data_IF_804709909917
#
_entry.id   IF_804709909917
#
_cell.length_a   1.000
_cell.length_b   1.000
_cell.length_c   1.000
_cell.angle_alpha   90.00
_cell.angle_beta   90.00
_cell.angle_gamma   90.00
#
_symmetry.space_group_name_H-M   'P 1'
#
loop_
_entity.id
_entity.type
_entity.pdbx_description
1 polymer ?
#
# COMPACT_ATOMS: atom_id res chain seq x y z
N UNK A 1 -1.66 18.25 -21.03
CA UNK A 1 -1.78 16.90 -19.67
C UNK A 1 -3.29 17.04 -19.71
N UNK A 2 -3.48 15.46 -19.93
CA UNK A 2 -4.68 14.67 -19.73
C UNK A 2 -5.53 15.11 -18.14
N UNK A 3 -7.04 15.53 -18.85
CA UNK A 3 -7.32 16.08 -17.32
C UNK A 3 -8.01 15.01 -16.85
N UNK A 4 -7.61 15.34 -14.95
CA UNK A 4 -8.14 14.70 -14.37
C UNK A 4 -9.77 14.75 -14.43
N UNK A 5 -10.14 13.71 -14.23
CA UNK A 5 -12.20 13.64 -13.83
C UNK A 5 -12.32 12.94 -12.59
N UNK A 6 -13.17 13.23 -11.43
CA UNK A 6 -13.49 12.63 -10.27
C UNK A 6 -14.71 11.99 -10.43
N UNK A 7 -14.93 11.44 -9.85
CA UNK A 7 -16.15 10.46 -9.53
C UNK A 7 -16.28 9.42 -7.80
N UNK A 8 -17.62 9.27 -7.94
CA UNK A 8 -18.07 8.68 -6.86
C UNK A 8 -18.87 7.74 -6.83
N UNK A 9 -18.10 6.28 -6.37
CA UNK A 9 -18.90 5.39 -6.51
C UNK A 9 -19.59 4.69 -5.00
N UNK A 10 -20.97 4.68 -5.01
CA UNK A 10 -21.89 4.02 -4.11
C UNK A 10 -21.47 2.63 -4.03
N UNK A 11 -20.76 2.63 -3.17
CA UNK A 11 -20.43 0.77 -2.71
C UNK A 11 -20.92 0.58 -1.25
N UNK A 12 -21.13 -0.61 -1.03
CA UNK A 12 -21.74 -1.25 0.48
C UNK A 12 -20.88 -0.67 1.76
N UNK A 13 -21.80 0.28 2.33
CA UNK A 13 -21.20 1.07 3.77
C UNK A 13 -20.22 2.01 3.30
N UNK A 14 -19.91 2.54 2.08
CA UNK A 14 -18.67 3.53 1.27
C UNK A 14 -19.32 4.28 0.25
N UNK A 15 -19.27 5.99 0.19
CA UNK A 15 -18.86 6.40 -0.95
C UNK A 15 -17.75 6.21 -1.49
N UNK A 16 -16.74 6.02 -2.48
CA UNK A 16 -15.61 5.84 -2.44
C UNK A 16 -15.41 6.87 -3.70
N UNK A 17 -14.24 8.06 -3.61
CA UNK A 17 -14.17 8.85 -4.41
C UNK A 17 -12.53 8.18 -5.00
N UNK A 18 -12.94 8.17 -6.17
CA UNK A 18 -11.57 8.30 -7.60
C UNK A 18 -11.40 9.45 -8.75
N UNK A 19 -10.07 9.05 -9.26
CA UNK A 19 -9.87 10.17 -10.00
C UNK A 19 -9.50 8.94 -11.69
N UNK A 20 -9.60 9.74 -12.36
CA UNK A 20 -9.68 8.80 -13.78
C UNK A 20 -8.93 9.55 -14.57
N UNK A 21 -7.50 9.67 -15.19
CA UNK A 21 -7.00 10.62 -15.64
C UNK A 21 -6.37 9.84 -17.61
N UNK A 22 -6.79 10.07 -18.30
CA UNK A 22 -7.63 9.84 -19.68
C UNK A 22 -8.63 9.11 -19.82
N UNK A 23 -8.74 8.36 -21.31
CA UNK A 23 -9.81 8.29 -21.56
C UNK A 23 -10.58 6.30 -20.83
N UNK A 24 -11.43 6.72 -20.73
CA UNK A 24 -12.43 5.30 -20.52
C UNK A 24 -13.48 5.12 -21.41
N UNK A 25 -13.35 3.68 -22.18
CA UNK A 25 -12.30 2.56 -22.45
C UNK A 25 -11.01 3.72 -22.65
N UNK A 26 -9.89 2.80 -22.50
CA UNK A 26 -8.24 2.90 -22.55
C UNK A 26 -7.94 3.56 -23.61
N UNK A 27 -7.76 4.10 -24.86
CA UNK A 27 -6.83 3.97 -25.89
C UNK A 27 -5.71 3.15 -25.93
N UNK A 28 -5.43 3.09 -27.03
CA UNK A 28 -4.14 2.06 -27.35
C UNK A 28 -4.13 0.91 -26.88
N UNK A 29 -5.26 -0.07 -26.35
CA UNK A 29 -4.82 -1.67 -26.23
C UNK A 29 -3.98 -1.95 -24.84
N UNK A 30 -3.71 -0.61 -24.44
CA UNK A 30 -2.86 -1.37 -22.81
C UNK A 30 -4.63 -1.38 -21.85
N UNK A 31 -4.12 -1.93 -20.48
CA UNK A 31 -5.19 -1.77 -19.64
C UNK A 31 -5.18 -0.36 -18.43
N UNK A 32 -6.03 -0.37 -18.06
CA UNK A 32 -5.99 1.00 -17.54
C UNK A 32 -5.17 0.37 -16.32
N UNK A 33 -4.27 1.61 -15.68
CA UNK A 33 -2.96 1.26 -14.64
C UNK A 33 -4.06 2.09 -13.33
N UNK A 34 -4.59 0.88 -12.22
CA UNK A 34 -5.07 1.48 -10.83
C UNK A 34 -3.65 0.98 -10.06
N UNK A 35 -3.64 2.90 -9.63
CA UNK A 35 -2.69 2.98 -8.50
C UNK A 35 -3.10 3.00 -7.20
N UNK A 36 -2.81 2.00 -6.22
CA UNK A 36 -3.36 2.06 -5.27
C UNK A 36 -2.25 1.60 -3.88
N UNK A 37 -2.77 2.51 -2.47
CA UNK A 37 -2.19 1.99 -1.13
C UNK A 37 -2.98 1.78 0.37
N UNK A 38 -2.58 1.88 1.24
CA UNK A 38 -2.94 1.83 2.34
C UNK A 38 -2.09 1.78 3.58
N UNK A 39 -2.28 3.20 4.34
CA UNK A 39 -3.87 4.02 4.34
C UNK A 39 -3.41 5.45 3.16
N UNK A 40 -2.52 4.96 2.65
CA UNK A 40 -2.36 6.63 1.25
C UNK A 40 -3.62 6.33 0.54
N UNK A 41 -3.57 7.78 0.49
CA UNK A 41 -5.10 7.97 -0.57
C UNK A 41 -4.38 8.13 -2.21
N UNK A 42 -5.46 8.66 -3.09
CA UNK A 42 -5.12 9.44 -4.16
C UNK A 42 -3.95 10.08 -4.59
N UNK A 43 -4.16 11.31 -3.59
CA UNK A 43 -3.02 12.45 -3.35
C UNK A 43 -1.38 11.58 -3.35
N UNK A 44 -1.22 10.68 -3.24
CA UNK A 44 0.03 9.91 -2.61
C UNK A 44 0.79 9.96 -4.19
N UNK A 45 -0.31 9.59 -5.09
CA UNK A 45 0.25 8.77 -6.45
C UNK A 45 0.37 10.09 -7.44
N UNK A 46 0.05 11.39 -6.92
CA UNK A 46 0.12 12.17 -7.98
C UNK A 46 0.98 12.59 -8.84
N UNK A 47 2.09 12.36 -8.18
CA UNK A 47 3.20 12.29 -9.19
C UNK A 47 3.83 11.24 -10.15
N UNK A 48 3.48 9.63 -9.65
CA UNK A 48 3.84 8.67 -10.19
C UNK A 48 2.75 8.62 -11.40
N UNK A 49 1.45 9.11 -11.08
CA UNK A 49 0.57 8.84 -12.08
C UNK A 49 0.48 10.24 -13.03
N UNK A 50 1.03 11.18 -12.94
CA UNK A 50 1.56 12.44 -13.80
C UNK A 50 2.49 11.64 -14.90
N UNK A 51 3.59 11.40 -14.53
CA UNK A 51 4.34 9.79 -15.80
C UNK A 51 3.61 9.62 -16.46
N UNK A 52 2.93 9.08 -16.26
CA UNK A 52 1.78 7.68 -17.19
C UNK A 52 1.04 8.63 -17.84
N UNK A 53 2.01 9.43 -19.02
CA UNK A 53 1.08 10.12 -20.41
C UNK A 53 0.70 9.44 -21.33
N UNK A 54 0.64 7.42 -21.38
CA UNK A 54 0.81 7.17 -22.17
C UNK A 54 -0.36 5.94 -22.54
N UNK A 55 -0.96 5.87 -21.14
CA UNK A 55 -2.13 4.66 -20.92
C UNK A 55 -3.17 5.65 -20.06
N UNK A 56 -4.25 5.41 -19.80
CA UNK A 56 -5.39 5.54 -18.35
C UNK A 56 -5.07 5.27 -17.26
N UNK A 57 -4.53 6.46 -15.95
CA UNK A 57 -4.53 6.21 -14.90
C UNK A 57 -5.94 6.13 -14.06
N UNK A 58 -6.15 5.43 -13.31
CA UNK A 58 -7.08 5.50 -12.35
C UNK A 58 -6.08 5.51 -10.46
N UNK A 59 -6.56 6.43 -9.66
CA UNK A 59 -6.22 6.30 -8.33
C UNK A 59 -7.49 6.82 -7.42
N UNK A 60 -7.55 5.61 -6.38
CA UNK A 60 -8.71 6.13 -5.44
C UNK A 60 -8.08 6.27 -4.03
N UNK A 61 -9.08 7.08 -3.07
CA UNK A 61 -9.04 7.13 -2.02
C UNK A 61 -9.79 6.22 -1.23
N UNK A 62 -9.29 4.82 -0.61
CA UNK A 62 -9.27 3.98 0.20
C UNK A 62 -10.78 4.00 1.35
N UNK A 63 -11.71 3.18 1.82
CA UNK A 63 -12.95 3.27 2.24
C UNK A 63 -12.54 4.14 3.71
N UNK A 64 -13.31 5.30 4.06
CA UNK A 64 -13.21 5.52 5.15
C UNK A 64 -11.90 6.83 5.36
N UNK A 65 -11.03 6.50 4.37
CA UNK A 65 -9.59 7.72 4.02
C UNK A 65 -9.83 8.42 2.79
N UNK A 66 -8.95 10.15 3.12
CA UNK A 66 -9.42 11.21 2.22
C UNK A 66 -10.62 11.60 1.95
N UNK A 67 -10.95 12.06 1.12
CA UNK A 67 -12.77 11.92 0.27
C UNK A 67 -13.53 11.06 0.51
N UNK A 68 -13.49 9.59 0.90
CA UNK A 68 -14.07 8.62 0.46
C UNK A 68 -14.99 8.27 2.43
N UNK A 69 -15.67 8.86 2.32
CA UNK A 69 -16.90 8.73 3.27
C UNK A 69 -17.59 7.25 3.52
N UNK A 70 -17.75 6.84 4.61
CA UNK A 70 -17.73 5.32 5.26
C UNK A 70 -19.14 5.54 5.88
N UNK A 71 -20.34 5.21 5.56
CA UNK A 71 -21.69 5.18 6.08
C UNK A 71 -22.39 3.91 6.47
N UNK A 72 -21.27 3.26 7.26
CA UNK A 72 -21.54 2.34 7.60
C UNK A 72 -21.02 1.74 9.03
N UNK A 73 -20.70 3.63 9.77
CA UNK A 73 -20.37 3.18 11.06
C UNK A 73 -19.63 2.82 11.69
N UNK A 74 -18.82 2.08 10.53
CA UNK A 74 -17.55 1.34 11.12
C UNK A 74 -15.89 2.00 10.94
N UNK A 75 -15.08 1.48 11.47
CA UNK A 75 -13.69 2.13 11.58
C UNK A 75 -12.85 1.19 11.04
N UNK A 76 -12.85 -0.25 11.28
CA UNK A 76 -12.05 -0.82 10.69
C UNK A 76 -11.82 -1.73 9.12
N UNK A 77 -10.71 -1.76 8.91
CA UNK A 77 -10.06 -1.81 7.54
C UNK A 77 -9.60 -3.46 7.44
N UNK A 78 -10.41 -4.23 6.46
CA UNK A 78 -9.76 -5.88 6.09
C UNK A 78 -9.66 -5.20 4.51
N UNK A 79 -8.48 -6.15 4.46
CA UNK A 79 -8.36 -6.99 2.73
C UNK A 79 -9.38 -7.39 2.36
N UNK A 80 -10.49 -8.10 2.57
CA UNK A 80 -11.41 -8.58 2.33
C UNK A 80 -12.39 -7.25 1.46
N UNK A 81 -12.77 -6.25 2.81
CA UNK A 81 -13.47 -5.34 2.20
C UNK A 81 -13.10 -4.40 1.36
N UNK A 82 -11.87 -4.01 0.97
CA UNK A 82 -11.18 -3.41 0.27
C UNK A 82 -10.85 -4.44 -1.26
N UNK A 83 -10.77 -5.36 -0.86
CA UNK A 83 -10.88 -6.14 -2.39
C UNK A 83 -12.41 -6.01 -2.95
N UNK A 84 -13.11 -6.10 -2.11
CA UNK A 84 -14.26 -6.05 -2.74
C UNK A 84 -14.58 -4.57 -3.16
N UNK A 85 -14.33 -3.18 -2.85
CA UNK A 85 -14.35 -2.21 -3.33
C UNK A 85 -13.58 -2.06 -4.43
N UNK A 86 -12.56 -2.79 -4.41
CA UNK A 86 -11.85 -2.45 -5.55
C UNK A 86 -12.23 -3.28 -6.95
N UNK A 87 -12.76 -4.47 -6.58
CA UNK A 87 -13.51 -5.16 -7.59
C UNK A 87 -14.87 -4.29 -8.30
N UNK A 88 -15.71 -3.85 -7.04
CA UNK A 88 -16.81 -3.16 -7.35
C UNK A 88 -16.25 -1.35 -8.25
N UNK A 89 -14.73 -0.98 -8.20
CA UNK A 89 -14.44 -0.01 -8.83
C UNK A 89 -13.73 -0.32 -9.96
N UNK A 90 -13.41 -1.26 -10.26
CA UNK A 90 -12.92 -2.03 -11.98
C UNK A 90 -13.85 -2.33 -12.44
N UNK A 91 -15.38 -2.90 -12.16
CA UNK A 91 -16.39 -3.32 -12.27
C UNK A 91 -17.19 -1.90 -13.09
N UNK A 92 -16.63 -0.66 -12.41
CA UNK A 92 -17.68 0.47 -12.39
C UNK A 92 -17.01 1.23 -13.40
N UNK A 93 -15.57 1.13 -13.77
CA UNK A 93 -14.57 1.56 -14.78
C UNK A 93 -15.14 1.15 -16.12
N UNK A 94 -15.58 0.07 -16.59
CA UNK A 94 -16.22 -0.64 -17.86
C UNK A 94 -15.16 -0.43 -18.72
N UNK A 95 -13.89 -0.97 -18.12
CA UNK A 95 -12.32 -0.91 -18.86
C UNK A 95 -11.89 -2.30 -18.95
N UNK A 96 -12.51 -3.59 -18.42
CA UNK A 96 -12.13 -4.17 -18.36
C UNK A 96 -11.13 -4.86 -17.47
N UNK A 97 -10.46 -6.10 -17.57
CA UNK A 97 -9.14 -6.44 -16.61
C UNK A 97 -8.31 -4.90 -16.11
N UNK A 98 -7.70 -4.64 -15.01
CA UNK A 98 -6.44 -3.77 -15.48
C UNK A 98 -5.41 -4.25 -14.86
N UNK A 99 -4.15 -3.18 -15.21
CA UNK A 99 -2.58 -3.49 -14.18
C UNK A 99 -3.02 -2.39 -13.11
N UNK A 100 -2.17 -3.32 -11.50
CA UNK A 100 -2.33 -2.97 -10.48
C UNK A 100 -0.81 -2.40 -9.91
N UNK A 101 -0.49 -1.30 -9.84
CA UNK A 101 0.25 -0.69 -8.85
C UNK A 101 -0.22 -0.80 -7.87
N UNK A 102 0.18 -1.72 -6.80
CA UNK A 102 0.08 -1.42 -5.17
C UNK A 102 1.08 -1.31 -4.12
N UNK A 103 1.11 -0.35 -3.36
CA UNK A 103 2.20 -0.37 -2.70
C UNK A 103 1.58 0.04 -1.00
N UNK A 104 2.59 -0.70 -0.19
CA UNK A 104 2.51 -0.92 1.10
C UNK A 104 0.86 -2.01 1.91
N UNK A 105 0.36 -1.62 2.57
CA UNK A 105 -0.98 -1.99 2.91
C UNK A 105 -1.73 -2.15 1.41
N UNK A 106 -1.52 -1.50 0.52
CA UNK A 106 -2.79 -1.29 -0.79
C UNK A 106 -2.29 -3.18 -1.42
N UNK A 107 -0.95 -3.26 -1.47
CA UNK A 107 -0.29 -4.72 -1.57
C UNK A 107 -0.99 -5.82 -1.39
N UNK A 108 -1.50 -5.25 0.14
CA UNK A 108 -2.06 -6.77 0.88
C UNK A 108 -3.22 -7.01 0.13
N UNK A 109 -4.03 -6.05 0.20
CA UNK A 109 -5.36 -5.74 -0.68
C UNK A 109 -5.23 -6.18 -2.36
N UNK A 110 -4.23 -5.61 -2.98
CA UNK A 110 -4.62 -5.89 -4.13
C UNK A 110 -4.18 -7.97 -4.27
N UNK A 111 -3.14 -8.49 -3.65
CA UNK A 111 -3.08 -9.29 -3.27
C UNK A 111 -4.78 -10.67 -2.83
N UNK A 112 -5.54 -10.13 -2.12
CA UNK A 112 -6.73 -10.51 -1.62
C UNK A 112 -7.50 -10.26 -2.58
N UNK A 113 -7.25 -9.31 -3.38
CA UNK A 113 -8.57 -9.03 -4.85
C UNK A 113 -7.96 -10.04 -5.94
N UNK A 114 -6.92 -10.46 -5.86
CA UNK A 114 -6.25 -11.53 -7.34
C UNK A 114 -7.09 -13.00 -6.73
N UNK A 115 -6.84 -13.13 -5.75
CA UNK A 115 -6.90 -14.64 -4.92
C UNK A 115 -8.33 -14.90 -4.67
N UNK A 116 -9.26 -13.64 -4.84
CA UNK A 116 -10.88 -13.50 -5.02
C UNK A 116 -11.62 -13.57 -6.58
N UNK A 117 -10.74 -12.19 -7.15
CA UNK A 117 -11.26 -11.71 -8.42
C UNK A 117 -10.51 -12.13 -9.41
N UNK A 118 -9.67 -12.90 -10.05
CA UNK A 118 -8.63 -13.55 -10.60
C UNK A 118 -8.63 -13.21 -12.10
N UNK A 119 -9.70 -12.54 -12.48
CA UNK A 119 -10.32 -11.97 -13.76
C UNK A 119 -10.18 -10.57 -13.65
N UNK A 120 -10.06 -9.80 -12.70
CA UNK A 120 -10.28 -8.34 -12.65
C UNK A 120 -8.68 -7.73 -13.21
N UNK A 121 -7.31 -8.98 -12.68
CA UNK A 121 -6.25 -8.18 -12.82
C UNK A 121 -5.51 -8.75 -14.34
N UNK A 122 -4.84 -7.87 -14.86
CA UNK A 122 -3.92 -9.00 -15.53
C UNK A 122 -2.62 -8.50 -15.09
N UNK A 123 -2.04 -7.70 -14.54
CA UNK A 123 -0.44 -7.98 -13.87
C UNK A 123 -0.46 -6.83 -12.53
N UNK A 124 -0.59 -7.27 -11.15
CA UNK A 124 0.14 -6.72 -10.18
C UNK A 124 1.38 -6.77 -10.10
N UNK A 125 1.89 -5.68 -9.57
CA UNK A 125 3.24 -4.97 -9.33
C UNK A 125 2.43 -4.51 -7.41
N UNK A 126 2.92 -5.76 -6.73
CA UNK A 126 2.96 -5.24 -5.38
C UNK A 126 4.37 -5.11 -4.37
N UNK A 127 4.18 -3.92 -4.50
CA UNK A 127 5.48 -3.32 -3.77
C UNK A 127 5.75 -3.18 -2.11
N UNK A 128 6.41 -3.89 -2.06
CA UNK A 128 6.60 -3.89 -0.28
C UNK A 128 5.41 -3.96 1.00
N UNK A 129 4.92 -5.08 0.31
CA UNK A 129 3.22 -5.55 1.27
C UNK A 129 3.61 -6.05 2.61
N UNK A 130 3.27 -5.65 3.84
CA UNK A 130 3.99 -5.51 5.04
C UNK A 130 2.74 -6.86 5.83
N UNK A 131 3.21 -7.67 5.69
CA UNK A 131 2.59 -9.35 5.94
C UNK A 131 3.48 -9.72 7.02
N UNK A 132 3.16 -10.07 8.29
CA UNK A 132 3.67 -10.10 9.01
C UNK A 132 3.84 -12.08 9.24
N UNK A 133 2.99 -12.75 8.82
CA UNK A 133 2.88 -13.88 8.53
C UNK A 133 4.14 -14.64 7.33
N UNK A 134 4.53 -13.84 6.58
CA UNK A 134 5.76 -14.37 6.08
C UNK A 134 7.36 -14.11 6.63
N UNK A 135 7.58 -13.62 7.55
CA UNK A 135 8.70 -13.14 8.53
C UNK A 135 9.03 -14.71 9.57
N UNK A 136 10.26 -15.11 9.93
CA UNK A 136 10.81 -15.86 10.56
C UNK A 136 10.79 -15.42 12.08
N UNK A 137 10.18 -13.97 11.99
CA UNK A 137 10.40 -13.15 13.50
C UNK A 137 8.80 -12.93 13.49
N UNK A 138 8.20 -13.50 12.87
CA UNK A 138 6.73 -13.03 12.52
C UNK A 138 6.17 -12.07 14.40
N UNK A 139 6.43 -13.26 15.40
CA UNK A 139 5.77 -13.15 16.70
C UNK A 139 7.01 -11.31 16.98
N UNK A 140 8.12 -11.40 16.30
CA UNK A 140 8.73 -10.01 17.11
C UNK A 140 8.32 -9.00 16.40
N UNK A 141 7.56 -8.94 14.99
CA UNK A 141 7.02 -7.86 13.92
C UNK A 141 5.62 -7.22 14.78
N UNK A 142 4.73 -8.42 15.28
CA UNK A 142 3.29 -8.06 16.06
C UNK A 142 3.87 -7.51 17.57
N UNK A 143 5.13 -7.77 18.17
CA UNK A 143 5.67 -7.22 19.19
C UNK A 143 5.52 -5.59 18.81
N UNK A 144 6.31 -5.04 17.91
CA UNK A 144 6.98 -3.88 17.33
C UNK A 144 5.67 -3.10 17.30
N UNK A 145 4.93 -3.58 16.33
CA UNK A 145 3.61 -3.20 16.34
C UNK A 145 2.59 -3.01 17.45
N UNK A 146 2.75 -3.80 18.47
CA UNK A 146 1.67 -3.48 19.54
C UNK A 146 2.46 -2.31 20.24
N UNK A 147 3.71 -2.35 20.66
CA UNK A 147 4.62 -1.13 20.73
C UNK A 147 4.10 0.21 20.27
N UNK A 148 4.22 0.22 19.30
CA UNK A 148 4.12 1.68 18.50
C UNK A 148 2.80 1.72 19.20
N UNK A 149 1.78 1.30 18.45
CA UNK A 149 0.44 1.17 19.43
C UNK A 149 0.12 1.75 20.28
N UNK A 150 0.82 1.15 21.36
CA UNK A 150 0.75 1.48 23.13
C UNK A 150 1.29 2.91 23.05
N UNK A 151 2.28 2.93 21.99
CA UNK A 151 2.94 4.57 22.55
C UNK A 151 2.19 5.66 21.84
N UNK A 152 1.19 5.64 20.56
CA UNK A 152 0.44 5.63 20.18
C UNK A 152 -0.87 6.52 21.11
N UNK A 153 -1.28 5.25 21.66
CA UNK A 153 -2.35 5.33 22.96
C UNK A 153 -1.97 6.39 24.05
N UNK A 154 -1.05 6.25 24.54
CA UNK A 154 -0.27 6.47 25.46
C UNK A 154 0.31 8.49 25.28
N UNK A 155 0.22 8.83 24.44
CA UNK A 155 1.05 10.02 23.92
C UNK A 155 0.58 10.63 22.78
N UNK A 156 -0.33 9.80 22.14
CA UNK A 156 -0.39 10.89 20.81
C UNK A 156 0.11 10.28 19.30
N UNK A 157 -0.30 11.36 18.76
CA UNK A 157 -0.02 10.91 17.43
C UNK A 157 1.63 11.38 16.45
N UNK A 158 2.32 12.25 17.67
CA UNK A 158 3.53 12.56 17.25
C UNK A 158 4.76 11.30 17.61
N UNK A 159 4.38 11.07 19.02
CA UNK A 159 5.11 9.97 20.08
C UNK A 159 4.73 8.71 19.13
N UNK A 160 3.50 8.67 18.89
CA UNK A 160 3.20 6.91 17.99
C UNK A 160 3.93 6.86 16.21
N UNK A 161 3.74 8.18 15.78
CA UNK A 161 4.75 7.97 14.61
C UNK A 161 5.86 8.01 14.35
N UNK A 162 6.92 8.51 15.31
CA UNK A 162 8.00 8.54 15.60
C UNK A 162 8.23 6.86 16.28
N UNK A 163 7.50 6.46 16.51
CA UNK A 163 7.56 4.99 17.30
C UNK A 163 7.59 3.73 16.21
N UNK A 164 6.27 3.89 14.77
CA UNK A 164 6.23 3.56 13.90
C UNK A 164 7.54 3.51 13.19
N UNK A 165 7.84 5.08 12.73
CA UNK A 165 9.07 5.30 12.08
C UNK A 165 10.20 4.57 12.42
N UNK A 166 10.94 4.40 13.66
CA UNK A 166 11.85 3.66 14.65
C UNK A 166 11.70 2.39 13.91
N UNK A 167 10.54 1.46 14.26
CA UNK A 167 10.02 0.04 13.41
C UNK A 167 10.73 -0.09 12.20
N UNK A 168 9.85 1.00 11.39
CA UNK A 168 9.80 0.48 9.70
C UNK A 168 11.51 1.05 9.60
N UNK A 169 11.91 1.51 10.05
CA UNK A 169 13.30 1.75 9.95
C UNK A 169 14.49 0.89 10.39
N UNK A 170 14.28 0.27 11.01
CA UNK A 170 14.85 -0.91 11.69
C UNK A 170 15.18 -2.42 10.68
N UNK A 171 16.58 -2.19 10.69
CA UNK A 171 17.10 -3.54 9.58
C UNK A 171 17.45 -4.79 10.50
N UNK A 172 16.87 -6.17 10.11
CA UNK A 172 16.96 -6.92 10.56
C UNK A 172 15.73 -7.48 11.72
N UNK A 173 15.81 -8.47 12.31
CA UNK A 173 15.03 -8.94 12.68
C UNK A 173 14.38 -8.54 14.30
N UNK A 174 13.25 -8.35 14.82
CA UNK A 174 12.85 -7.65 15.51
C UNK A 174 13.15 -8.26 17.01
N UNK A 175 14.48 -8.77 17.70
CA UNK A 175 15.08 -9.12 18.78
C UNK A 175 15.02 -7.77 19.78
N UNK A 176 14.92 -8.48 21.34
CA UNK A 176 15.32 -8.14 22.12
C UNK A 176 16.63 -6.49 22.20
N UNK A 177 17.64 -6.75 20.88
CA UNK A 177 18.49 -5.22 20.74
C UNK A 177 17.22 -4.43 20.36
N UNK A 178 16.48 -4.48 19.32
CA UNK A 178 15.12 -3.48 18.99
C UNK A 178 14.36 -2.81 20.12
N UNK A 179 13.65 -3.94 20.97
CA UNK A 179 12.89 -3.26 21.75
C UNK A 179 13.84 -2.44 23.28
N UNK A 180 15.21 -2.43 23.30
CA UNK A 180 16.23 -1.92 24.26
C UNK A 180 17.04 -0.79 23.99
N UNK A 181 15.95 -0.65 22.51
CA UNK A 181 16.23 0.90 22.03
C UNK A 181 15.27 2.16 22.81
N UNK A 182 15.74 3.05 22.87
CA UNK A 182 15.58 4.59 23.54
C UNK A 182 14.42 4.42 22.94
N UNK A 183 13.06 5.07 22.95
CA UNK A 183 12.01 5.57 22.32
C UNK A 183 12.35 7.19 21.54
N UNK A 184 12.22 6.83 20.57
CA UNK A 184 12.48 8.05 19.20
C UNK A 184 11.86 9.95 20.25
N UNK A 185 12.30 10.50 20.14
CA UNK A 185 12.19 11.92 20.13
C UNK A 185 10.98 12.32 18.91
N UNK A 186 9.73 12.91 19.06
CA UNK A 186 8.98 13.17 17.44
C UNK A 186 9.81 14.23 16.69
N UNK A 187 10.68 15.17 17.80
CA UNK A 187 10.87 16.75 17.16
C UNK A 187 11.52 16.34 16.22
N UNK A 188 12.52 14.64 16.06
CA UNK A 188 13.96 14.26 15.78
C UNK A 188 13.06 14.06 14.26
N UNK A 189 11.98 13.77 13.94
CA UNK A 189 10.87 13.59 12.74
C UNK A 189 10.34 14.91 12.00
N UNK A 190 10.32 15.94 12.74
CA UNK A 190 9.45 16.91 12.69
C UNK A 190 8.05 16.89 13.20
N UNK A 191 8.09 15.81 13.81
CA UNK A 191 6.48 15.58 14.19
C UNK A 191 6.04 16.31 15.56
N UNK A 192 4.74 16.41 15.39
CA UNK A 192 4.47 17.46 16.72
C UNK A 192 4.63 16.92 18.32
N UNK A 193 4.96 17.37 19.25
CA UNK A 193 5.00 16.67 20.82
C UNK A 193 4.01 17.06 21.22
N UNK A 194 2.68 18.10 21.29
CA UNK A 194 1.75 17.85 21.58
C UNK A 194 0.57 17.13 20.74
N UNK A 195 -0.17 16.00 22.30
CA UNK A 195 -1.08 15.55 21.95
C UNK A 195 -2.43 16.01 21.98
N UNK A 196 -2.93 15.56 20.56
CA UNK A 196 -4.54 16.08 20.37
C UNK A 196 -5.52 15.57 20.90
N UNK A 197 -4.91 14.26 21.43
CA UNK A 197 -6.11 13.72 22.30
C UNK A 197 -7.18 12.57 21.12
N UNK A 198 -6.58 12.78 19.93
CA UNK A 198 -7.29 11.50 18.82
C UNK A 198 -6.35 10.47 18.87
N UNK A 199 -6.90 9.11 18.70
CA UNK A 199 -6.66 7.64 18.68
C UNK A 199 -7.05 6.89 17.59
N UNK A 200 -7.45 7.57 16.59
CA UNK A 200 -8.10 6.61 15.48
C UNK A 200 -7.59 7.41 14.10
N UNK A 201 -6.24 7.14 14.47
CA UNK A 201 -5.43 7.70 13.24
C UNK A 201 -4.90 6.26 12.13
N UNK A 202 -5.25 6.11 10.64
CA UNK A 202 -5.60 4.95 10.00
C UNK A 202 -4.43 3.82 10.23
N UNK A 203 -3.31 4.44 10.65
CA UNK A 203 -1.78 3.55 10.26
C UNK A 203 -1.79 3.14 12.01
N UNK A 204 -1.34 4.22 12.57
CA UNK A 204 -1.24 4.23 14.63
C UNK A 204 -2.42 3.31 15.25
N UNK A 205 -3.55 3.14 14.72
CA UNK A 205 -4.57 2.44 15.32
C UNK A 205 -4.85 1.13 15.12
N UNK A 206 -5.36 0.29 16.02
CA UNK A 206 -5.79 -1.34 15.73
C UNK A 206 -6.58 -1.24 14.66
N UNK A 207 -7.14 -0.07 14.08
CA UNK A 207 -8.48 -0.35 12.97
C UNK A 207 -7.91 -1.08 11.60
N UNK A 208 -6.21 -0.75 11.35
CA UNK A 208 -5.84 -1.37 10.32
C UNK A 208 -5.04 -3.02 9.98
N UNK A 209 -4.71 -3.35 11.34
CA UNK A 209 -4.11 -4.38 11.80
C UNK A 209 -4.41 -5.55 11.29
N UNK A 210 -5.61 -5.79 10.69
CA UNK A 210 -5.93 -6.57 10.01
C UNK A 210 -5.12 -6.45 8.47
N UNK A 211 -4.64 -5.53 7.85
CA UNK A 211 -3.94 -5.42 6.91
C UNK A 211 -2.48 -6.37 7.34
N UNK A 212 -2.02 -6.26 8.31
CA UNK A 212 -0.56 -7.00 8.45
C UNK A 212 -0.76 -8.67 9.07
N UNK A 213 -1.97 -8.47 9.78
CA UNK A 213 -2.41 -9.71 10.26
C UNK A 213 -2.50 -10.69 8.82
N UNK A 214 -2.76 -10.34 7.58
CA UNK A 214 -3.07 -10.68 6.69
C UNK A 214 -2.09 -12.29 6.24
N UNK A 215 -2.92 -13.67 5.97
CA UNK A 215 -2.34 -14.32 5.56
C UNK A 215 -2.84 -14.76 3.79
N UNK A 216 -1.92 -14.65 3.13
CA UNK A 216 -2.40 -15.22 1.66
C UNK A 216 -2.39 -16.37 1.56
N UNK A 217 -3.79 -16.58 0.59
CA UNK A 217 -3.64 -18.13 0.19
C UNK A 217 -3.01 -18.10 -1.32
N UNK A 218 -1.86 -18.44 -1.01
CA UNK A 218 -0.56 -19.23 -2.15
C UNK A 218 -0.88 -20.14 -3.00
N UNK A 219 -1.94 -21.14 -2.72
CA UNK A 219 -2.55 -21.98 -3.80
C UNK A 219 -3.61 -21.19 -4.97
N UNK A 220 -4.22 -20.29 -4.06
CA UNK A 220 -5.17 -19.18 -5.03
C UNK A 220 -4.38 -18.02 -5.85
N UNK A 221 -3.45 -17.95 -5.30
CA UNK A 221 -2.46 -16.76 -6.01
C UNK A 221 -1.95 -17.17 -7.08
N UNK A 222 -1.38 -18.62 -6.92
CA UNK A 222 -0.63 -19.61 -7.81
C UNK A 222 -1.49 -19.72 -9.12
N UNK A 223 -2.66 -20.08 -8.74
CA UNK A 223 -3.99 -20.83 -9.60
C UNK A 223 -4.28 -19.43 -10.32
N UNK A 224 -4.42 -18.24 -10.17
CA UNK A 224 -5.09 -17.20 -10.85
C UNK A 224 -4.17 -16.67 -12.11
N UNK A 225 -4.77 -16.16 -13.38
CA UNK A 225 -4.29 -15.97 -14.63
C UNK A 225 -3.48 -14.61 -14.38
N UNK A 226 -3.22 -14.20 -13.59
CA UNK A 226 -3.07 -12.61 -13.11
C UNK A 226 -1.41 -13.08 -12.68
N UNK A 227 -0.49 -11.92 -13.68
CA UNK A 227 0.81 -11.92 -13.19
C UNK A 227 1.19 -11.38 -12.18
N UNK A 228 1.62 -12.01 -11.09
CA UNK A 228 2.04 -11.11 -10.04
C UNK A 228 3.82 -10.79 -9.42
N UNK A 229 4.22 -9.73 -9.76
CA UNK A 229 5.54 -8.88 -9.24
C UNK A 229 5.12 -8.57 -7.93
N UNK A 230 6.55 -9.11 -7.10
CA UNK A 230 6.43 -8.69 -5.73
C UNK A 230 7.52 -7.70 -5.74
N UNK A 231 7.46 -6.77 -5.55
CA UNK A 231 8.30 -5.75 -5.74
C UNK A 231 9.05 -4.97 -4.38
N UNK A 232 10.07 -4.52 -4.31
CA UNK A 232 11.22 -3.95 -3.37
C UNK A 232 11.84 -2.71 -4.03
N UNK A 233 12.43 -2.29 -2.99
CA UNK A 233 13.04 -0.98 -3.68
C UNK A 233 14.11 -1.02 -2.88
N UNK A 234 15.57 -0.90 -3.59
CA UNK A 234 17.08 -1.24 -3.97
C UNK A 234 17.71 -0.66 -2.09
N UNK A 235 17.02 0.28 -1.93
CA UNK A 235 17.66 1.38 -0.74
C UNK A 235 16.63 0.77 0.28
N UNK A 236 15.45 -0.10 0.57
CA UNK A 236 15.02 -0.60 1.62
C UNK A 236 15.96 -1.67 2.30
N UNK A 237 16.98 -2.10 1.60
CA UNK A 237 17.66 -3.20 2.04
C UNK A 237 16.92 -4.04 3.19
N UNK A 238 17.17 -4.48 4.30
CA UNK A 238 17.00 -5.71 5.31
C UNK A 238 15.46 -4.71 6.24
N UNK A 239 14.66 -3.65 6.41
CA UNK A 239 13.67 -3.34 7.07
C UNK A 239 12.26 -4.14 6.85
N UNK A 240 11.89 -3.88 7.36
CA UNK A 240 10.45 -4.54 7.66
C UNK A 240 10.06 -4.63 6.20
N UNK A 241 8.79 -4.24 6.05
CA UNK A 241 8.67 -4.00 4.21
C UNK A 241 9.66 -4.80 3.65
N UNK A 242 10.71 -4.63 3.38
CA UNK A 242 11.35 -5.12 2.81
C UNK A 242 12.26 -6.59 2.97
N UNK A 243 12.26 -6.80 4.04
CA UNK A 243 11.89 -8.43 4.81
C UNK A 243 10.26 -9.17 4.23
N UNK A 244 9.40 -8.20 4.25
CA UNK A 244 8.15 -8.89 4.01
C UNK A 244 7.91 -9.26 3.10
N UNK A 245 7.99 -8.32 1.82
CA UNK A 245 8.62 -8.38 0.40
C UNK A 245 9.09 -9.56 0.17
N UNK A 246 10.29 -9.83 0.15
CA UNK A 246 11.38 -11.17 0.61
C UNK A 246 10.65 -12.72 0.38
N UNK A 247 10.09 -12.07 1.86
CA UNK A 247 9.35 -13.28 2.24
C UNK A 247 7.94 -13.72 1.29
N UNK A 248 7.30 -13.02 1.19
CA UNK A 248 6.27 -12.68 -0.08
C UNK A 248 6.47 -13.68 -1.07
N UNK A 249 7.66 -13.13 -1.64
CA UNK A 249 7.80 -13.46 -2.77
C UNK A 249 8.21 -14.88 -2.82
N UNK A 250 8.87 -15.14 -1.92
CA UNK A 250 9.45 -16.70 -1.60
C UNK A 250 8.27 -17.88 -0.92
N UNK A 251 7.10 -17.46 -0.71
CA UNK A 251 6.14 -18.00 -0.51
C UNK A 251 5.45 -18.18 -1.79
N UNK A 252 5.25 -17.27 -2.56
CA UNK A 252 4.86 -17.77 -4.18
C UNK A 252 6.08 -18.54 -5.11
N UNK A 253 6.97 -18.92 -4.78
CA UNK A 253 8.04 -19.32 -5.26
C UNK A 253 8.98 -18.31 -6.11
N UNK A 254 8.65 -17.04 -6.69
CA UNK A 254 9.59 -15.97 -7.09
C UNK A 254 10.70 -15.43 -6.57
N UNK A 255 11.22 -14.67 -6.99
CA UNK A 255 12.19 -13.90 -6.78
C UNK A 255 11.53 -12.58 -6.59
N UNK A 256 11.81 -11.50 -5.63
CA UNK A 256 11.62 -10.28 -5.50
C UNK A 256 11.99 -9.12 -7.05
N UNK A 257 11.16 -8.54 -7.34
CA UNK A 257 11.49 -7.64 -8.55
C UNK A 257 11.72 -6.25 -7.68
N UNK A 258 13.06 -5.78 -8.07
CA UNK A 258 13.73 -4.60 -7.32
C UNK A 258 13.88 -3.26 -8.41
N UNK A 259 13.32 -2.69 -7.34
CA UNK A 259 12.60 -0.92 -7.54
C UNK A 259 13.77 -0.10 -7.16
N UNK A 260 13.94 0.97 -8.32
CA UNK A 260 14.66 2.46 -7.60
C UNK A 260 14.10 2.89 -6.69
N UNK A 261 15.11 3.62 -5.33
CA UNK A 261 14.87 4.17 -4.34
C UNK A 261 14.47 2.91 -3.16
N UNK A 262 13.84 3.39 -2.11
CA UNK A 262 13.47 3.28 -1.18
C UNK A 262 11.37 2.54 -1.11
N UNK A 263 10.43 2.63 -0.08
CA UNK A 263 9.28 2.50 0.32
C UNK A 263 8.64 3.29 -0.59
N UNK A 264 9.24 4.16 -0.04
CA UNK A 264 8.43 5.62 -0.94
C UNK A 264 8.86 6.15 -2.02
N UNK A 265 9.75 5.26 -2.94
CA UNK A 265 10.56 5.33 -4.44
C UNK A 265 9.80 6.36 -5.58
N UNK A 266 8.51 6.38 -5.41
CA UNK A 266 7.65 6.76 -6.00
C UNK A 266 7.22 7.80 -6.01
N UNK A 267 7.16 8.14 -4.56
CA UNK A 267 6.49 10.02 -4.48
C UNK A 267 7.80 11.10 -4.96
N UNK A 268 7.16 11.93 -5.21
CA UNK A 268 7.87 13.42 -5.30
C UNK A 268 8.42 13.94 -3.84
N UNK A 269 9.26 14.64 -3.86
CA UNK A 269 9.82 15.33 -2.78
C UNK A 269 8.90 16.08 -1.85
N UNK A 270 8.65 15.22 -0.94
CA UNK A 270 7.38 15.70 0.01
C UNK A 270 8.19 15.38 1.84
N UNK A 271 8.35 16.65 2.35
CA UNK A 271 8.64 16.63 3.75
C UNK A 271 9.91 15.85 3.69
N UNK A 272 11.09 16.21 3.15
CA UNK A 272 12.67 15.17 2.93
C UNK A 272 12.34 13.61 2.68
N UNK A 273 11.36 13.29 2.13
CA UNK A 273 11.82 11.71 1.93
C UNK A 273 11.30 11.84 0.50
N UNK A 274 11.87 12.07 -0.12
CA UNK A 274 12.42 12.51 -1.89
C UNK A 274 12.56 10.56 -1.98
N UNK A 275 11.71 10.21 -3.25
CA UNK A 275 11.65 8.90 -3.92
C UNK A 275 13.00 9.63 -5.37
N UNK A 276 12.55 8.50 -6.14
CA UNK A 276 13.35 8.50 -7.54
C UNK A 276 11.83 8.36 -8.51
N UNK A 277 10.96 9.50 -8.46
CA UNK A 277 9.75 8.66 -9.36
C UNK A 277 10.09 8.74 -10.60
N UNK A 278 10.68 9.20 -11.40
CA UNK A 278 11.07 9.03 -12.69
C UNK A 278 11.62 7.69 -12.63
N UNK A 279 12.59 7.44 -12.26
CA UNK A 279 13.18 5.80 -12.92
C UNK A 279 12.62 4.99 -12.10
N UNK A 280 11.69 4.87 -10.92
CA UNK A 280 10.40 4.12 -10.97
C UNK A 280 9.57 3.93 -11.44
N UNK A 281 8.97 5.09 -12.58
CA UNK A 281 7.71 4.77 -13.36
C UNK A 281 8.53 4.26 -14.45
N UNK A 282 10.10 3.92 -14.78
CA UNK A 282 10.54 4.00 -15.94
C UNK A 282 10.58 1.80 -15.63
N UNK A 283 11.04 1.75 -14.01
CA UNK A 283 10.88 0.28 -14.24
C UNK A 283 9.47 -0.60 -13.96
N UNK A 284 8.47 0.75 -13.69
CA UNK A 284 7.03 0.30 -13.64
C UNK A 284 6.85 0.01 -14.95
N UNK A 285 7.00 0.55 -15.96
CA UNK A 285 6.73 -0.05 -17.08
C UNK A 285 7.34 -1.52 -17.63
N UNK A 286 8.71 -1.21 -17.49
CA UNK A 286 9.34 -2.69 -17.80
C UNK A 286 8.69 -3.69 -17.52
N UNK A 287 8.21 -4.01 -15.77
CA UNK A 287 7.70 -4.72 -15.65
C UNK A 287 6.07 -4.56 -15.93
N UNK A 288 5.58 -3.93 -16.40
CA UNK A 288 4.34 -3.98 -16.88
C UNK A 288 3.53 -4.70 -18.07
N UNK A 289 5.01 -4.13 -19.08
CA UNK A 289 5.29 -4.77 -20.26
C UNK A 289 6.05 -6.01 -20.40
N UNK A 290 6.53 -6.69 -19.70
CA UNK A 290 7.60 -8.25 -19.82
C UNK A 290 6.08 -9.39 -19.36
N UNK A 291 4.72 -8.85 -19.71
CA UNK A 291 3.37 -9.77 -19.99
C UNK A 291 3.31 -10.59 -21.30
#
# INVERSE_FOLDING_TARGET
MATTQTHILAAPGVDLVYDVRGPLPPAGGLPALLMIGQPMTAEGFGTLAALFTDRTVVTYDPRGLGRSIRTDGRSDNTPQQQAADLHLLIEALGAGPVDIFASSGGGVTALELVATHPGDVVTLVAHEPPINAVLPDAAGAERARAAFNEVYQANGFGAGMAAFIAMTSWEGEFTDEFFAQPMPDPAMFGMPTDDDGTRNDPLLSKNSWAITDYRPDAGLLAAASTRIAIAVGEESTDTYTARTAVGTAALLGQEVTVFPSHHGGFLGDHAGYAGKPEEFAARLREVLAAG
#
